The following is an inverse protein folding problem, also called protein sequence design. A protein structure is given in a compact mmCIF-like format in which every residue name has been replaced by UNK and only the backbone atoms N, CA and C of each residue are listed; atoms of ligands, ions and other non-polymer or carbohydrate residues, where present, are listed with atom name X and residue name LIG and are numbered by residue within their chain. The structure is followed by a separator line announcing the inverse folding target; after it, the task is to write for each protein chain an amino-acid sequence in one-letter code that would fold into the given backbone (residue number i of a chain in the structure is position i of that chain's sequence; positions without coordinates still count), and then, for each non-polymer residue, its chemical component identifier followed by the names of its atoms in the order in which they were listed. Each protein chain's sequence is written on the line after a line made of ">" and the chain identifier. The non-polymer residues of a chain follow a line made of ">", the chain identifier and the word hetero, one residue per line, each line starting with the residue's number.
data_IF_484279306330
#
_entry.id   IF_484279306330
#
_cell.length_a   1.000
_cell.length_b   1.000
_cell.length_c   1.000
_cell.angle_alpha   90.00
_cell.angle_beta   90.00
_cell.angle_gamma   90.00
#
_symmetry.space_group_name_H-M   'P 1'
#
loop_
_entity.id
_entity.type
_entity.pdbx_description
1 polymer ?
#
# COMPACT_ATOMS: atom_id res chain seq x y z
N UNK A 1 -7.46 25.96 4.75
CA UNK A 1 -8.17 25.14 4.40
C UNK A 1 -7.88 23.48 3.86
N UNK A 2 -8.69 22.64 5.19
CA UNK A 2 -8.52 21.30 4.80
C UNK A 2 -9.50 20.89 3.70
N UNK A 3 -8.92 20.69 2.38
CA UNK A 3 -10.43 19.70 1.84
C UNK A 3 -11.34 19.03 2.48
N UNK A 4 -11.89 18.58 2.50
CA UNK A 4 -12.60 17.76 3.12
C UNK A 4 -13.07 16.65 1.97
N UNK A 5 -12.66 16.63 1.08
CA UNK A 5 -12.76 15.94 -0.30
C UNK A 5 -11.30 16.29 -1.11
N UNK A 6 -11.07 14.79 -1.02
CA UNK A 6 -9.60 14.58 -1.82
C UNK A 6 -9.92 14.62 -3.54
N UNK A 7 -10.94 13.57 -3.29
CA UNK A 7 -11.55 13.33 -4.68
C UNK A 7 -12.70 13.57 -5.10
N UNK A 8 -13.54 13.89 -6.21
CA UNK A 8 -15.01 14.12 -6.67
C UNK A 8 -15.77 12.83 -6.64
N UNK A 9 -16.90 13.30 -7.17
CA UNK A 9 -18.01 12.13 -7.14
C UNK A 9 -17.73 11.57 -8.45
N UNK A 10 -17.43 12.05 -9.44
CA UNK A 10 -16.85 11.98 -10.67
C UNK A 10 -15.72 10.72 -11.02
N UNK A 11 -14.81 11.11 -9.70
CA UNK A 11 -13.73 10.83 -9.53
C UNK A 11 -13.32 9.48 -9.54
N UNK A 12 -14.21 9.33 -8.72
CA UNK A 12 -14.50 7.50 -7.75
C UNK A 12 -14.98 7.16 -8.54
N UNK A 13 -15.89 7.34 -10.11
CA UNK A 13 -16.40 6.27 -10.35
C UNK A 13 -15.45 5.26 -11.43
N UNK A 14 -16.40 4.19 -11.14
CA UNK A 14 -15.53 2.55 -12.10
C UNK A 14 -16.14 2.39 -13.18
N UNK A 15 -16.13 1.85 -14.32
CA UNK A 15 -16.44 1.58 -15.41
C UNK A 15 -17.31 -0.02 -14.82
N UNK A 16 -16.68 -0.91 -14.30
CA UNK A 16 -17.84 -1.57 -13.51
C UNK A 16 -18.15 -0.90 -12.06
N UNK A 17 -19.18 -1.08 -12.28
CA UNK A 17 -19.68 -0.63 -10.33
C UNK A 17 -20.35 -1.91 -10.11
N UNK A 18 -20.53 -3.32 -10.39
CA UNK A 18 -20.59 -4.21 -9.39
C UNK A 18 -20.17 -4.32 -8.15
N UNK A 19 -20.63 -4.85 -7.43
CA UNK A 19 -20.39 -5.73 -6.28
C UNK A 19 -18.99 -6.34 -6.32
N UNK A 20 -18.03 -5.04 -5.48
CA UNK A 20 -16.74 -5.59 -5.06
C UNK A 20 -16.62 -7.19 -4.55
N UNK A 21 -17.34 -7.49 -3.72
CA UNK A 21 -17.05 -8.61 -3.14
C UNK A 21 -17.27 -9.99 -4.41
N UNK A 22 -17.91 -9.85 -5.30
CA UNK A 22 -18.98 -10.79 -5.96
C UNK A 22 -17.26 -10.64 -7.31
N UNK A 23 -16.74 -9.69 -7.87
CA UNK A 23 -15.65 -9.24 -8.58
C UNK A 23 -14.16 -10.51 -8.15
N UNK A 24 -14.18 -10.09 -6.63
CA UNK A 24 -13.17 -10.98 -5.73
C UNK A 24 -13.95 -11.96 -5.27
N UNK A 25 -14.56 -12.68 -5.70
CA UNK A 25 -15.15 -14.25 -5.67
C UNK A 25 -14.13 -15.33 -5.43
N UNK A 26 -13.60 -15.09 -6.48
CA UNK A 26 -12.77 -16.19 -6.87
C UNK A 26 -11.62 -15.63 -6.34
N UNK A 27 -10.79 -17.00 -5.96
CA UNK A 27 -9.49 -16.81 -5.41
C UNK A 27 -8.43 -16.77 -6.62
N UNK A 28 -7.76 -15.86 -6.81
CA UNK A 28 -6.30 -15.77 -7.50
C UNK A 28 -5.03 -15.70 -6.91
N UNK A 29 -4.69 -16.86 -6.71
CA UNK A 29 -3.62 -17.52 -6.59
C UNK A 29 -2.05 -16.94 -7.26
N UNK A 30 -2.07 -15.71 -7.90
CA UNK A 30 -1.01 -15.12 -8.47
C UNK A 30 -0.34 -13.76 -8.13
N UNK A 31 0.72 -13.25 -8.27
CA UNK A 31 1.29 -12.14 -7.86
C UNK A 31 0.64 -10.91 -8.78
N UNK A 32 0.21 -9.58 -8.48
CA UNK A 32 -0.10 -8.84 -9.97
C UNK A 32 1.04 -7.85 -10.31
N UNK A 33 1.87 -8.06 -9.99
CA UNK A 33 3.42 -7.75 -10.35
C UNK A 33 4.26 -8.46 -10.55
N UNK A 34 5.35 -7.89 -10.65
CA UNK A 34 6.44 -8.98 -11.61
C UNK A 34 7.67 -8.85 -10.45
N UNK A 35 8.59 -9.58 -10.38
CA UNK A 35 9.36 -9.70 -9.27
C UNK A 35 10.40 -8.70 -9.12
N UNK A 36 10.62 -7.94 -9.95
CA UNK A 36 11.59 -6.57 -10.01
C UNK A 36 10.97 -5.86 -9.44
N UNK A 37 9.15 -5.53 -8.98
CA UNK A 37 8.61 -4.74 -8.58
C UNK A 37 8.74 -5.48 -6.63
N UNK A 38 8.50 -6.69 -6.54
CA UNK A 38 8.40 -7.26 -5.62
C UNK A 38 9.76 -7.69 -4.81
N UNK A 39 11.21 -7.54 -5.39
CA UNK A 39 12.14 -6.78 -4.91
C UNK A 39 12.79 -5.86 -4.42
N UNK A 40 11.92 -4.89 -5.17
CA UNK A 40 11.61 -3.45 -4.42
C UNK A 40 11.12 -3.49 -2.95
N UNK A 41 9.70 -3.60 -3.47
CA UNK A 41 8.85 -3.48 -2.47
C UNK A 41 9.19 -4.07 -1.06
N UNK A 42 10.15 -5.43 -0.77
CA UNK A 42 10.43 -6.34 -0.01
C UNK A 42 12.03 -5.55 0.97
N UNK A 43 12.61 -4.81 -0.14
CA UNK A 43 13.80 -4.05 0.29
C UNK A 43 13.28 -3.03 0.96
N UNK A 44 12.09 -2.13 0.42
CA UNK A 44 11.70 -1.22 1.39
C UNK A 44 11.28 -1.54 2.91
N UNK A 45 10.52 -2.90 2.66
CA UNK A 45 10.02 -2.80 4.19
C UNK A 45 11.07 -3.25 4.94
N UNK A 46 12.22 -3.97 4.50
CA UNK A 46 13.33 -4.44 5.31
C UNK A 46 14.13 -2.75 5.59
N UNK A 47 13.89 -1.82 4.77
CA UNK A 47 14.83 -0.86 5.28
C UNK A 47 14.00 0.23 6.30
N UNK A 48 12.37 -0.71 6.40
CA UNK A 48 11.78 0.30 7.57
C UNK A 48 10.67 0.02 8.24
N UNK A 49 10.94 -1.25 9.04
CA UNK A 49 10.50 -2.50 9.71
C UNK A 49 11.39 -3.05 10.40
N UNK A 50 11.13 -3.90 11.41
CA UNK A 50 12.00 -4.89 12.30
C UNK A 50 11.19 -5.83 12.54
N UNK A 51 11.75 -7.04 12.72
CA UNK A 51 10.55 -8.43 13.13
C UNK A 51 9.91 -8.03 14.26
N UNK A 52 10.28 -7.14 15.30
CA UNK A 52 9.06 -6.77 16.35
C UNK A 52 8.11 -5.80 15.58
N UNK A 53 7.83 -5.53 15.08
CA UNK A 53 6.85 -4.68 14.73
C UNK A 53 5.35 -5.22 14.58
N UNK A 54 4.03 -4.90 14.93
CA UNK A 54 2.80 -5.07 14.76
C UNK A 54 2.22 -4.77 13.51
N UNK A 55 2.05 -5.45 12.15
CA UNK A 55 1.65 -5.22 10.89
C UNK A 55 0.54 -5.03 10.74
N UNK A 56 -0.10 -4.33 10.22
CA UNK A 56 -1.38 -4.46 9.25
C UNK A 56 -1.35 -4.42 7.81
N UNK A 57 -2.00 -5.83 6.99
CA UNK A 57 -1.76 -5.59 5.64
C UNK A 57 -3.34 -5.49 5.16
N UNK A 58 -3.33 -4.00 4.47
CA UNK A 58 -4.47 -3.62 3.65
C UNK A 58 -4.72 -4.60 2.12
N UNK A 59 -6.03 -5.06 2.16
CA UNK A 59 -5.88 -4.77 1.24
C UNK A 59 -5.45 -6.48 0.10
N UNK A 60 -4.87 -7.06 0.85
CA UNK A 60 -4.33 -8.27 0.64
C UNK A 60 -4.70 -9.41 -0.11
N UNK A 61 -3.88 -10.08 -0.12
CA UNK A 61 -4.14 -11.48 -0.55
C UNK A 61 -3.20 -12.67 -0.26
N UNK A 62 -2.96 -13.70 -0.84
CA UNK A 62 -2.05 -14.99 0.26
C UNK A 62 -1.25 -14.81 -0.16
N UNK A 63 -0.57 -13.96 -0.20
CA UNK A 63 0.84 -13.24 0.14
C UNK A 63 1.59 -12.34 0.37
N UNK A 64 2.00 -11.85 1.35
CA UNK A 64 2.38 -10.09 2.06
C UNK A 64 3.75 -9.69 1.41
N UNK A 65 4.32 -10.68 1.08
CA UNK A 65 6.44 -9.98 0.37
C UNK A 65 6.67 -9.36 1.70
N UNK A 66 6.66 -9.45 2.61
CA UNK A 66 7.29 -9.55 3.84
C UNK A 66 8.56 -9.96 3.85
N UNK A 67 9.52 -8.95 4.22
CA UNK A 67 11.38 -9.86 4.32
C UNK A 67 11.38 -10.58 6.19
N UNK A 68 10.51 -10.60 6.73
CA UNK A 68 10.53 -11.19 8.24
C UNK A 68 9.04 -11.72 8.36
N UNK A 69 9.41 -12.35 9.71
CA UNK A 69 8.15 -12.76 10.12
C UNK A 69 7.79 -12.24 10.93
N UNK A 70 7.10 -11.10 11.49
CA UNK A 70 6.72 -10.37 12.32
C UNK A 70 6.03 -10.61 13.72
N UNK A 71 6.27 -10.23 14.81
CA UNK A 71 5.68 -10.35 16.02
C UNK A 71 4.09 -10.77 15.63
N UNK A 72 3.27 -9.66 15.01
CA UNK A 72 1.88 -10.02 14.55
C UNK A 72 1.84 -9.19 13.33
N UNK A 73 0.66 -9.70 12.58
CA UNK A 73 0.26 -9.22 11.35
C UNK A 73 -1.49 -10.06 11.37
N UNK A 74 -1.97 -8.74 10.98
CA UNK A 74 -3.27 -8.79 11.26
C UNK A 74 -3.40 -8.61 9.01
N UNK A 75 -4.29 -9.07 8.88
CA UNK A 75 -4.37 -9.59 6.95
C UNK A 75 -5.69 -8.45 7.13
N UNK A 76 -6.19 -8.25 5.92
CA UNK A 76 -7.29 -8.00 5.45
C UNK A 76 -7.81 -7.60 3.96
N UNK A 77 -8.55 -7.83 3.29
CA UNK A 77 -8.89 -8.58 1.97
C UNK A 77 -10.42 -8.93 1.67
N UNK A 78 -10.86 -9.25 0.15
CA UNK A 78 -12.29 -9.87 0.17
C UNK A 78 -12.43 -11.02 -0.40
N UNK A 79 -11.17 -11.82 -0.66
CA UNK A 79 -11.77 -13.06 -0.50
C UNK A 79 -10.63 -13.67 0.80
N UNK A 80 -11.64 -14.63 1.54
CA UNK A 80 -11.14 -15.56 2.62
C UNK A 80 -10.93 -16.62 2.47
N UNK A 81 -10.58 -17.42 1.07
CA UNK A 81 -9.56 -18.58 0.95
C UNK A 81 -8.29 -17.53 0.85
N UNK A 82 -7.81 -16.47 -0.23
CA UNK A 82 -6.77 -16.03 -0.69
C UNK A 82 -6.04 -15.82 0.90
N UNK A 83 -6.38 -15.28 1.53
CA UNK A 83 -6.17 -14.45 3.41
C UNK A 83 -5.88 -15.68 4.26
N UNK A 84 -6.90 -16.97 3.69
CA UNK A 84 -6.39 -17.96 4.84
C UNK A 84 -5.26 -19.12 4.57
N UNK A 85 -4.62 -18.50 3.27
CA UNK A 85 -3.51 -19.06 2.44
C UNK A 85 -2.37 -17.99 2.72
N UNK A 86 -2.31 -17.25 3.27
CA UNK A 86 -1.30 -15.75 3.79
C UNK A 86 -0.58 -16.39 4.60
N UNK A 87 0.33 -17.32 4.85
CA UNK A 87 1.36 -17.44 6.32
C UNK A 87 1.75 -16.30 7.02
N UNK A 88 2.20 -15.60 6.96
CA UNK A 88 2.61 -14.01 7.44
C UNK A 88 0.95 -13.74 8.32
N UNK A 89 -0.37 -14.03 8.52
CA UNK A 89 -1.41 -13.76 9.06
C UNK A 89 -1.34 -14.81 10.07
N UNK A 90 -1.12 -16.15 9.89
CA UNK A 90 -0.99 -17.06 11.33
C UNK A 90 -2.70 -17.02 11.50
N UNK A 91 -3.63 -16.83 10.73
CA UNK A 91 -5.15 -16.75 10.81
C UNK A 91 -5.89 -15.77 11.38
N UNK A 92 -5.01 -14.48 11.64
CA UNK A 92 -5.18 -13.13 11.81
C UNK A 92 -5.67 -12.52 10.95
N UNK A 93 -6.84 -12.09 10.23
CA UNK A 93 -7.31 -11.57 8.93
C UNK A 93 -9.14 -11.40 9.30
N UNK A 94 -9.08 -10.67 8.62
CA UNK A 94 -10.74 -9.87 8.63
C UNK A 94 -11.13 -10.00 6.94
N UNK A 95 -12.48 -10.04 6.44
CA UNK A 95 -12.91 -9.76 5.33
C UNK A 95 -13.62 -8.34 5.36
N UNK A 96 -13.89 -7.18 4.37
CA UNK A 96 -14.77 -5.84 4.69
C UNK A 96 -14.37 -5.53 3.29
N UNK A 97 -15.42 -5.13 2.70
CA UNK A 97 -15.61 -4.38 1.92
C UNK A 97 -15.25 -2.49 2.27
N UNK A 98 -14.01 -2.59 2.34
CA UNK A 98 -13.91 -0.79 2.24
C UNK A 98 -14.65 0.36 1.29
N UNK A 99 -15.13 -0.35 0.53
CA UNK A 99 -15.75 0.78 -0.71
C UNK A 99 -17.15 1.02 0.29
N UNK A 100 -17.87 -0.06 1.19
CA UNK A 100 -18.47 0.15 1.95
C UNK A 100 -18.67 0.83 3.27
N UNK A 101 -17.75 -0.20 3.96
CA UNK A 101 -17.38 0.38 5.35
C UNK A 101 -15.67 0.37 5.82
N UNK A 102 -15.30 1.84 5.61
CA UNK A 102 -13.33 2.03 5.58
C UNK A 102 -13.22 1.71 7.14
N UNK A 103 -14.29 1.24 8.03
CA UNK A 103 -13.31 1.07 9.38
C UNK A 103 -12.70 -0.43 9.43
N UNK A 104 -11.43 -0.19 9.68
CA UNK A 104 -10.62 -1.28 10.19
C UNK A 104 -11.09 -1.64 12.11
N UNK A 105 -10.77 -3.32 11.74
CA UNK A 105 -11.07 -4.13 13.04
C UNK A 105 -10.08 -4.34 13.96
N UNK A 106 -9.81 -2.89 14.41
CA UNK A 106 -8.75 -3.01 15.70
C UNK A 106 -9.09 -1.49 16.00
N UNK A 107 -8.07 -1.74 17.42
CA UNK A 107 -8.34 -0.50 18.60
C UNK A 107 -7.60 0.27 18.10
N UNK A 108 -7.66 1.56 18.40
CA UNK A 108 -6.40 2.40 18.31
C UNK A 108 -4.93 2.47 18.92
N UNK A 109 -4.31 3.10 18.02
CA UNK A 109 -2.68 2.95 17.77
C UNK A 109 -2.21 1.25 18.21
N UNK A 110 -2.36 0.46 17.66
CA UNK A 110 -2.37 -0.83 17.75
C UNK A 110 -0.86 -1.23 16.69
N UNK A 111 -0.72 -0.94 15.55
CA UNK A 111 0.33 -0.92 14.71
C UNK A 111 1.37 0.25 14.29
N UNK A 112 2.27 -0.78 14.28
CA UNK A 112 3.71 -0.18 14.39
C UNK A 112 4.32 0.14 12.66
N UNK A 113 3.22 -0.72 11.16
CA UNK A 113 3.57 -0.52 10.17
C UNK A 113 1.84 -0.67 9.16
N UNK A 114 1.32 0.44 8.91
CA UNK A 114 0.26 -0.33 7.68
C UNK A 114 0.85 -0.41 6.53
N UNK A 115 0.51 -1.62 6.26
CA UNK A 115 1.21 -1.42 4.36
C UNK A 115 -0.13 -1.78 3.47
N UNK A 116 -0.16 -1.02 2.24
CA UNK A 116 -1.08 -1.66 1.30
C UNK A 116 -0.41 -1.70 -0.17
N UNK A 117 -0.41 -2.52 -1.39
CA UNK A 117 0.08 -2.97 -1.97
C UNK A 117 -0.47 -2.80 -3.23
N UNK A 118 -0.34 -2.60 -4.26
CA UNK A 118 -1.56 -2.60 -5.59
C UNK A 118 -2.92 -2.65 -5.32
N UNK A 119 -3.18 -1.87 -4.53
CA UNK A 119 -4.65 -1.53 -4.00
C UNK A 119 -5.30 -0.39 -3.77
N UNK A 120 -4.55 0.44 -3.59
CA UNK A 120 -5.16 2.03 -3.74
C UNK A 120 -6.21 2.71 -4.42
N UNK A 121 -5.90 1.83 -5.57
CA UNK A 121 -6.43 2.51 -6.88
C UNK A 121 -7.98 1.90 -7.44
N UNK A 122 -8.24 1.39 -6.08
CA UNK A 122 -9.51 0.68 -6.03
C UNK A 122 -10.49 1.53 -5.28
N UNK A 123 -9.82 2.26 -4.15
CA UNK A 123 -10.43 2.57 -2.80
C UNK A 123 -11.38 4.01 -2.82
N UNK A 124 -12.60 3.86 -3.19
CA UNK A 124 -13.61 4.86 -3.28
C UNK A 124 -13.64 5.68 -2.23
N UNK A 125 -13.26 5.22 -0.91
CA UNK A 125 -13.73 6.16 0.32
C UNK A 125 -12.16 6.01 0.89
N UNK A 126 -11.10 6.63 0.12
CA UNK A 126 -9.98 6.79 0.31
C UNK A 126 -9.37 7.67 1.74
N UNK A 127 -10.55 8.57 2.01
CA UNK A 127 -10.27 9.77 2.40
C UNK A 127 -10.65 9.14 3.78
N UNK A 128 -11.84 8.49 3.93
CA UNK A 128 -12.55 7.89 5.06
C UNK A 128 -11.57 6.93 5.70
N UNK A 129 -10.76 5.78 4.70
CA UNK A 129 -9.46 4.80 4.87
C UNK A 129 -8.56 5.47 5.47
N UNK A 130 -7.66 6.59 4.67
CA UNK A 130 -6.91 7.13 5.79
C UNK A 130 -6.70 7.91 7.12
N UNK A 131 -7.86 7.89 7.25
CA UNK A 131 -8.34 8.71 9.43
C UNK A 131 -8.59 7.29 9.79
N UNK A 132 -8.72 6.38 9.17
CA UNK A 132 -8.95 4.45 10.45
C UNK A 132 -7.20 4.20 10.20
N UNK A 133 -6.83 4.09 9.17
CA UNK A 133 -5.29 3.99 8.87
C UNK A 133 -4.44 4.91 9.78
N UNK A 134 -4.90 6.15 10.19
CA UNK A 134 -4.07 7.25 11.26
C UNK A 134 -4.80 6.44 12.50
N UNK A 135 -5.49 6.55 12.83
CA UNK A 135 -6.10 5.91 14.18
C UNK A 135 -5.64 4.29 14.71
N UNK A 136 -5.56 3.91 14.19
CA UNK A 136 -4.62 2.62 14.14
C UNK A 136 -3.39 2.26 14.31
N UNK A 137 -2.64 3.34 13.51
CA UNK A 137 -1.32 3.21 13.65
C UNK A 137 -0.70 3.63 14.93
N UNK A 138 0.31 3.67 15.27
CA UNK A 138 1.18 3.81 17.00
C UNK A 138 1.75 5.47 16.38
N UNK A 139 1.82 6.22 17.00
CA UNK A 139 2.88 7.50 17.02
C UNK A 139 4.40 6.93 16.85
N UNK A 140 5.02 7.71 15.53
CA UNK A 140 5.97 7.08 14.99
C UNK A 140 5.72 6.08 13.71
N UNK A 141 4.67 5.18 14.18
CA UNK A 141 4.45 4.01 13.28
C UNK A 141 4.37 4.59 11.40
N UNK A 142 5.16 3.73 10.63
CA UNK A 142 4.63 3.48 9.34
C UNK A 142 3.51 3.45 8.54
N UNK A 143 2.88 3.93 7.46
CA UNK A 143 2.38 3.97 6.17
C UNK A 143 3.21 3.41 4.61
N UNK A 144 3.02 2.42 4.76
CA UNK A 144 3.73 2.39 2.98
C UNK A 144 2.50 1.79 2.47
N UNK A 145 2.24 2.96 0.86
CA UNK A 145 1.18 2.43 0.22
C UNK A 145 1.92 2.57 -1.22
N UNK A 146 2.17 0.95 -1.66
CA UNK A 146 2.81 1.04 -3.01
C UNK A 146 1.80 0.27 -4.41
N UNK A 147 2.36 0.58 -5.29
CA UNK A 147 2.07 0.57 -6.67
C UNK A 147 2.12 0.47 -7.99
N UNK A 148 1.84 -0.12 -8.89
CA UNK A 148 2.78 0.35 -10.54
C UNK A 148 1.52 0.62 -11.71
N UNK A 149 1.41 -0.01 -12.68
CA UNK A 149 0.65 0.79 -13.26
C UNK A 149 -0.31 -0.70 -13.96
N UNK A 150 -0.14 -1.28 -13.04
CA UNK A 150 -1.08 -2.77 -13.14
C UNK A 150 -2.15 -2.23 -12.71
N UNK A 151 -3.21 -2.61 -13.27
CA UNK A 151 -4.66 -2.48 -12.54
C UNK A 151 -5.87 -3.48 -13.73
N UNK A 152 -7.12 -3.63 -12.39
CA UNK A 152 -7.93 -4.39 -13.03
C UNK A 152 -8.49 -2.87 -13.86
N UNK A 153 -8.58 -2.43 -15.08
CA UNK A 153 -9.16 -1.25 -15.66
C UNK A 153 -10.12 -1.26 -15.37
N UNK A 154 -11.11 -1.99 -15.25
CA UNK A 154 -12.80 -1.71 -14.81
C UNK A 154 -13.20 -1.47 -13.48
N UNK A 155 -11.92 -1.88 -12.57
CA UNK A 155 -12.34 -1.33 -11.10
C UNK A 155 -11.65 -0.60 -10.57
N UNK A 156 -10.57 -0.13 -11.58
CA UNK A 156 -9.81 0.84 -11.07
C UNK A 156 -10.93 2.37 -11.19
N UNK A 157 -10.69 3.70 -10.29
CA UNK A 157 -11.13 4.81 -10.03
C UNK A 157 -10.56 5.51 -11.70
N UNK A 158 -12.01 6.40 -11.73
CA UNK A 158 -11.21 7.26 -12.80
C UNK A 158 -10.33 7.78 -12.84
N UNK A 159 -10.47 8.51 -11.66
CA UNK A 159 -8.96 9.41 -11.52
C UNK A 159 -7.59 8.71 -11.84
N UNK A 160 -7.90 7.51 -11.19
CA UNK A 160 -6.33 6.90 -11.08
C UNK A 160 -6.46 6.29 -13.08
N UNK A 161 -7.11 5.58 -13.37
CA UNK A 161 -7.15 5.05 -14.76
C UNK A 161 -7.13 5.71 -15.94
N UNK A 162 -7.34 6.73 -15.89
CA UNK A 162 -7.10 8.19 -16.78
C UNK A 162 -5.98 9.36 -16.17
N UNK A 163 -4.99 8.81 -15.23
CA UNK A 163 -4.24 9.62 -14.68
C UNK A 163 -2.87 8.73 -15.12
N UNK A 164 -1.42 9.60 -14.44
CA UNK A 164 -0.35 9.41 -15.19
C UNK A 164 0.20 8.73 -13.68
N UNK A 165 2.03 8.61 -13.94
CA UNK A 165 2.26 7.43 -12.61
C UNK A 165 2.13 9.06 -11.58
N UNK A 166 2.39 10.25 -11.88
CA UNK A 166 2.80 11.74 -11.51
C UNK A 166 1.15 11.67 -10.85
N UNK A 167 0.44 11.77 -11.68
CA UNK A 167 -0.96 12.21 -10.73
C UNK A 167 -1.57 11.28 -9.72
N UNK A 168 -1.31 9.85 -9.87
CA UNK A 168 -1.45 8.97 -9.12
C UNK A 168 -0.92 9.05 -7.82
N UNK A 169 0.36 9.76 -8.21
CA UNK A 169 1.43 9.66 -6.77
C UNK A 169 0.88 11.18 -5.95
N UNK A 170 0.61 12.35 -6.85
CA UNK A 170 -0.08 13.45 -5.83
C UNK A 170 -1.50 12.81 -5.31
N UNK A 171 -1.83 11.96 -5.75
CA UNK A 171 -3.88 11.78 -5.27
C UNK A 171 -3.10 10.80 -4.30
N UNK A 172 -2.70 9.61 -3.96
CA UNK A 172 -2.00 9.28 -2.94
C UNK A 172 -1.83 10.35 -2.09
N UNK A 173 0.06 11.35 -2.27
CA UNK A 173 0.27 12.59 -0.80
C UNK A 173 -0.93 12.82 -0.83
N UNK A 174 -1.73 13.26 -0.96
CA UNK A 174 -3.33 14.24 -1.07
C UNK A 174 -4.19 13.44 -0.09
N UNK A 175 -4.12 12.21 -0.04
CA UNK A 175 -4.97 11.38 1.32
C UNK A 175 -4.22 11.52 2.51
N UNK A 176 -2.59 11.76 2.70
CA UNK A 176 -1.68 11.64 3.36
C UNK A 176 -2.03 13.37 4.22
N UNK A 177 -1.88 14.24 3.10
CA UNK A 177 -1.81 15.36 3.48
C UNK A 177 -3.39 15.85 4.12
N UNK A 178 -4.45 15.30 3.79
CA UNK A 178 -5.83 15.24 4.02
C UNK A 178 -5.88 14.97 5.60
N UNK A 179 -5.06 14.43 6.26
CA UNK A 179 -5.12 13.58 7.71
C UNK A 179 -4.04 14.40 8.45
N UNK A 180 -4.70 15.20 9.44
CA UNK A 180 -3.65 16.13 10.47
C UNK A 180 -2.97 15.10 11.16
N UNK A 181 -1.54 15.15 10.86
CA UNK A 181 -0.51 14.28 11.89
C UNK A 181 0.08 13.08 11.35
N UNK A 182 -0.10 12.74 10.15
CA UNK A 182 0.81 12.28 9.54
C UNK A 182 2.16 13.24 8.99
N UNK A 183 3.63 12.86 8.77
CA UNK A 183 4.65 13.45 8.39
C UNK A 183 4.41 14.17 6.59
N UNK A 184 4.94 14.66 5.95
CA UNK A 184 5.07 15.11 4.66
C UNK A 184 5.57 13.55 3.82
N UNK A 185 4.67 13.46 2.90
CA UNK A 185 4.91 11.65 2.14
C UNK A 185 5.97 11.79 0.97
N UNK A 186 7.02 10.69 1.75
CA UNK A 186 8.15 10.62 0.76
C UNK A 186 7.76 9.73 -0.28
N UNK A 187 7.64 10.12 -1.25
CA UNK A 187 7.76 9.42 -2.86
C UNK A 187 8.89 9.01 -2.86
N UNK A 188 9.00 7.88 -3.52
CA UNK A 188 9.86 6.51 -3.84
C UNK A 188 9.79 5.97 -5.13
N UNK A 189 10.86 5.77 -5.88
CA UNK A 189 10.61 5.22 -7.14
C UNK A 189 11.46 4.41 -7.52
N UNK A 190 12.51 4.16 -6.79
CA UNK A 190 13.65 3.11 -6.62
C UNK A 190 13.90 3.19 -5.39
N UNK A 191 14.10 1.80 -4.54
CA UNK A 191 14.81 0.97 -3.71
C UNK A 191 16.14 0.66 -4.34
N UNK A 192 17.29 1.11 -3.68
CA UNK A 192 18.36 0.62 -3.69
C UNK A 192 18.81 -0.43 -3.14
N UNK A 193 19.74 -1.32 -3.39
CA UNK A 193 20.29 -2.20 -2.79
C UNK A 193 21.16 -1.83 -1.50
N UNK A 194 20.99 -2.77 -0.28
CA UNK A 194 22.22 -2.86 0.65
C UNK A 194 23.56 -2.76 0.29
N UNK A 195 24.42 -2.19 1.02
CA UNK A 195 25.53 -1.78 0.62
C UNK A 195 26.02 -1.31 -0.51
N UNK A 196 25.68 -0.65 -1.18
CA UNK A 196 25.75 0.47 -2.08
C UNK A 196 27.32 1.97 -1.62
N UNK A 197 27.63 1.38 -0.98
CA UNK A 197 28.92 2.54 -0.59
C UNK A 197 30.07 2.35 -1.25
N UNK A 198 30.44 1.21 -2.32
CA UNK A 198 31.62 1.22 -2.83
C UNK A 198 31.45 1.91 -4.55
N UNK A 199 32.12 3.18 -4.51
CA UNK A 199 31.86 3.24 -5.56
C UNK A 199 32.20 2.89 -7.06
N UNK A 200 33.36 2.41 -7.06
CA UNK A 200 33.66 1.26 -8.00
C UNK A 200 33.02 0.38 -8.46
N UNK A 201 32.14 -0.63 -8.03
CA UNK A 201 30.70 -1.02 -7.96
C UNK A 201 29.30 -0.60 -8.52
N UNK A 202 29.10 0.65 -8.34
CA UNK A 202 28.17 1.44 -8.47
C UNK A 202 27.56 1.39 -9.61
N UNK A 203 28.35 2.08 -10.31
CA UNK A 203 28.09 2.18 -12.14
C UNK A 203 27.94 1.00 -12.63
N UNK A 204 28.75 -0.39 -11.94
CA UNK A 204 28.13 -1.62 -12.47
C UNK A 204 27.10 -2.04 -12.58
N UNK A 205 26.70 -1.95 -10.74
CA UNK A 205 24.71 -2.35 -10.52
C UNK A 205 24.37 -1.25 -10.93
N UNK A 206 24.77 -0.47 -11.04
CA UNK A 206 23.42 0.82 -11.57
C UNK A 206 22.71 0.45 -12.49
N UNK A 207 24.19 0.48 -13.85
CA UNK A 207 23.99 0.00 -15.45
C UNK A 207 22.83 -1.40 -15.33
N UNK A 208 23.26 -2.42 -14.37
CA UNK A 208 22.70 -4.23 -14.68
C UNK A 208 21.36 -3.90 -13.78
N UNK A 209 20.63 -2.65 -12.93
CA UNK A 209 19.75 -2.57 -12.38
C UNK A 209 18.82 -1.80 -13.18
N UNK A 210 19.26 -0.96 -14.05
CA UNK A 210 18.61 -0.07 -15.57
C UNK A 210 18.37 -1.06 -16.44
N UNK A 211 19.55 -1.63 -16.75
CA UNK A 211 18.78 -2.40 -17.67
C UNK A 211 17.34 -3.65 -17.50
N UNK A 212 17.70 -4.16 -16.17
CA UNK A 212 16.52 -5.14 -15.90
C UNK A 212 15.56 -4.21 -15.65
N UNK A 213 15.37 -2.97 -15.02
CA UNK A 213 14.22 -1.98 -15.09
C UNK A 213 13.70 -1.63 -16.35
N UNK A 214 14.34 -2.02 -17.56
CA UNK A 214 13.14 -1.61 -18.69
C UNK A 214 12.49 -2.39 -19.09
N UNK A 215 12.39 -3.62 -18.71
CA UNK A 215 11.41 -4.48 -18.47
C UNK A 215 10.64 -4.99 -17.51
N UNK A 216 10.90 -4.05 -16.56
CA UNK A 216 9.66 -4.40 -15.06
C UNK A 216 8.84 -3.92 -14.71
N UNK A 217 7.92 -3.23 -14.25
CA UNK A 217 6.62 -3.18 -13.60
C UNK A 217 7.14 -2.01 -13.04
N UNK A 218 6.73 -0.48 -13.47
CA UNK A 218 7.50 0.43 -12.62
C UNK A 218 7.00 0.69 -10.72
N UNK A 219 7.73 0.60 -10.28
CA UNK A 219 7.88 1.00 -8.90
C UNK A 219 7.31 1.85 -8.17
N UNK A 220 6.34 2.30 -7.48
CA UNK A 220 5.85 3.85 -6.79
C UNK A 220 5.61 3.51 -5.50
N UNK A 221 6.30 3.83 -4.39
CA UNK A 221 5.81 4.00 -3.05
C UNK A 221 5.61 5.25 -2.61
N UNK A 222 4.51 5.27 -1.99
CA UNK A 222 4.31 6.72 -0.94
C UNK A 222 4.26 6.56 0.55
N UNK A 223 5.31 6.93 1.43
CA UNK A 223 5.43 6.14 2.95
C UNK A 223 5.33 7.94 3.20
N UNK A 224 4.65 7.11 4.41
CA UNK A 224 4.43 8.65 5.62
C UNK A 224 4.46 8.15 7.12
N UNK A 225 4.54 8.89 8.30
CA UNK A 225 4.86 8.43 9.72
C UNK A 225 3.62 9.11 10.04
N UNK A 226 3.06 8.61 11.27
CA UNK A 226 2.26 9.25 12.13
C UNK A 226 2.88 10.00 13.19
N UNK A 227 2.81 11.13 13.53
CA UNK A 227 3.87 11.79 14.10
C UNK A 227 3.49 11.88 15.70
N UNK A 228 4.69 11.90 16.51
CA UNK A 228 4.88 11.44 17.76
C UNK A 228 3.89 12.61 18.53
N UNK A 229 3.79 13.87 17.80
CA UNK A 229 3.08 14.94 18.85
C UNK A 229 1.68 15.16 18.33
N UNK A 230 0.40 15.21 19.12
CA UNK A 230 -0.73 15.16 18.57
C UNK A 230 -0.41 17.62 18.10
N UNK A 231 -1.15 17.13 16.81
CA UNK A 231 -1.72 18.61 16.34
C UNK A 231 -2.48 18.95 17.07
N UNK A 232 -2.44 19.81 17.08
CA UNK A 232 -3.72 20.87 18.35
C UNK A 232 -4.73 21.32 16.94
#
# INVERSE_FOLDING_TARGET
>A
MKREQVIDRRERGKLNESDDALWYSQPRFCTHVDDGFLEQLTRLYRQRTTPEYKCLDLCSSHVSHYPYEYEYVLGHGLNREELSRNGAFQGNFFVRNFNENPTIDAPDQTFDMVSMCVSIQYMQQGEELFKEIFRVLKPGGVVIISYSNRMFYEKALSVWRDGTGYSRTQLVKSYFQNVSGFTEPEVITEVLPDGVEDEKNVFVKIMKTFMKRASSDPFYAVVSYRNFKRVE
#
